data_IF_187831639023
#
_entry.id   IF_187831639023
#
_cell.length_a   1.000
_cell.length_b   1.000
_cell.length_c   1.000
_cell.angle_alpha   90.00
_cell.angle_beta   90.00
_cell.angle_gamma   90.00
#
_symmetry.space_group_name_H-M   'P 1'
#
loop_
_entity.id
_entity.type
_entity.pdbx_description
1 polymer ?
#
# COMPACT_ATOMS: atom_id res chain seq x y z
N UNK A 1 -10.17 -7.98 -9.76
CA UNK A 1 -10.13 -6.98 -10.36
C UNK A 1 -8.01 -6.65 -11.07
N UNK A 2 -8.27 -6.32 -12.35
CA UNK A 2 -6.96 -6.10 -13.13
C UNK A 2 -6.32 -5.23 -12.60
N UNK A 3 -5.42 -4.87 -11.62
CA UNK A 3 -4.55 -3.28 -11.33
C UNK A 3 -3.20 -3.55 -11.85
N UNK A 4 -3.14 -2.64 -12.58
CA UNK A 4 -1.44 -2.40 -13.21
C UNK A 4 -1.38 -1.21 -13.16
N UNK A 5 0.37 -0.95 -12.80
CA UNK A 5 0.78 0.54 -13.17
C UNK A 5 1.08 1.25 -14.67
N UNK A 6 0.76 0.32 -15.48
CA UNK A 6 0.35 1.05 -16.89
C UNK A 6 -0.67 1.39 -16.89
N UNK A 7 -0.48 2.79 -18.29
CA UNK A 7 -1.71 3.39 -18.53
C UNK A 7 -2.77 2.28 -19.22
N UNK A 8 -2.43 1.37 -20.28
CA UNK A 8 -3.21 0.20 -20.52
C UNK A 8 -2.81 -1.42 -20.01
N UNK A 9 -3.71 -2.11 -20.77
CA UNK A 9 -3.89 -3.31 -20.09
C UNK A 9 -3.28 -4.43 -21.50
N UNK A 10 -2.30 -4.77 -21.57
CA UNK A 10 -2.57 -6.16 -23.13
C UNK A 10 -3.27 -6.58 -23.29
N UNK A 11 -3.70 -6.62 -24.99
CA UNK A 11 -4.67 -7.49 -24.81
C UNK A 11 -6.27 -6.73 -24.69
N UNK A 12 -6.62 -5.49 -24.14
CA UNK A 12 -7.74 -5.31 -23.39
C UNK A 12 -7.81 -3.66 -24.33
N UNK A 13 -9.27 -3.50 -24.47
CA UNK A 13 -9.55 -2.04 -24.90
C UNK A 13 -10.20 -1.18 -23.67
N UNK A 14 -9.79 -0.21 -23.38
CA UNK A 14 -10.75 0.81 -22.61
C UNK A 14 -11.81 1.02 -23.44
N UNK A 15 -13.03 1.62 -22.50
CA UNK A 15 -14.33 1.71 -23.38
C UNK A 15 -14.82 2.61 -22.64
N UNK A 16 -14.70 2.97 -21.36
CA UNK A 16 -14.81 3.76 -20.90
C UNK A 16 -14.14 4.44 -19.45
N UNK A 17 -14.18 5.77 -19.43
CA UNK A 17 -13.16 6.52 -18.20
C UNK A 17 -14.07 6.69 -17.23
N UNK A 18 -14.05 6.31 -16.26
CA UNK A 18 -14.77 6.44 -14.76
C UNK A 18 -14.63 7.49 -13.86
N UNK A 19 -13.01 7.99 -14.18
CA UNK A 19 -12.68 8.86 -13.04
C UNK A 19 -11.19 8.28 -12.32
N UNK A 20 -10.78 9.26 -11.40
CA UNK A 20 -10.09 8.81 -10.24
C UNK A 20 -10.52 7.99 -9.44
N UNK A 21 -9.39 7.36 -8.60
CA UNK A 21 -10.14 6.41 -7.39
C UNK A 21 -8.75 6.71 -6.50
N UNK A 22 -8.71 6.46 -5.87
CA UNK A 22 -7.57 6.81 -4.33
C UNK A 22 -7.92 5.26 -3.30
N UNK A 23 -7.40 4.70 -2.76
CA UNK A 23 -7.14 3.91 -1.58
C UNK A 23 -5.93 4.34 -0.62
N UNK A 24 -6.26 5.02 0.88
CA UNK A 24 -5.32 5.14 1.80
C UNK A 24 -6.13 4.51 3.03
N UNK A 25 -4.64 4.13 3.50
CA UNK A 25 -4.60 3.79 5.47
C UNK A 25 -3.57 4.32 6.46
N UNK A 26 -3.66 4.64 7.04
CA UNK A 26 -3.29 4.81 8.22
C UNK A 26 -2.59 3.99 9.07
N UNK A 27 -1.91 3.27 9.41
CA UNK A 27 -1.39 2.34 10.75
C UNK A 27 -0.55 3.03 11.53
N UNK A 28 -1.31 2.33 13.03
CA UNK A 28 0.40 2.93 13.93
C UNK A 28 0.66 1.40 14.49
N UNK A 29 1.88 1.48 14.50
CA UNK A 29 2.20 0.56 15.12
C UNK A 29 1.91 1.42 17.06
N UNK A 30 1.64 0.10 17.99
CA UNK A 30 1.93 0.81 19.54
C UNK A 30 3.18 0.94 19.88
N UNK A 31 3.06 1.62 20.74
CA UNK A 31 4.20 2.56 21.51
C UNK A 31 5.17 1.85 21.85
N UNK A 32 5.13 1.03 22.42
CA UNK A 32 6.60 -0.73 22.67
C UNK A 32 6.95 -1.04 21.27
N UNK A 33 6.38 -1.28 19.77
CA UNK A 33 7.02 -1.43 18.32
C UNK A 33 7.78 -0.47 17.98
N UNK A 34 7.48 0.91 18.38
CA UNK A 34 7.74 2.03 17.70
C UNK A 34 9.34 2.12 18.29
N UNK A 35 9.05 2.02 19.81
CA UNK A 35 10.92 2.06 20.61
C UNK A 35 11.52 1.13 20.10
N UNK A 36 10.90 -0.16 20.01
CA UNK A 36 12.54 -1.12 19.26
C UNK A 36 12.63 -1.03 17.84
N UNK A 37 11.69 -0.83 17.20
CA UNK A 37 12.19 -0.10 15.53
C UNK A 37 12.98 1.18 16.21
N UNK A 38 12.48 2.00 16.21
CA UNK A 38 13.68 3.29 16.29
C UNK A 38 14.91 3.07 16.94
N UNK A 39 15.12 2.26 18.03
CA UNK A 39 16.25 1.37 18.24
C UNK A 39 16.89 0.97 17.18
N UNK A 40 16.29 -0.38 16.60
CA UNK A 40 17.09 -0.66 15.37
C UNK A 40 17.57 -0.15 14.55
N UNK A 41 16.84 1.49 14.22
CA UNK A 41 17.19 2.43 13.04
C UNK A 41 18.44 3.10 12.75
N UNK A 42 18.76 2.76 14.39
CA UNK A 42 20.12 3.73 14.55
C UNK A 42 21.34 3.08 14.10
N UNK A 43 21.29 1.43 14.09
CA UNK A 43 22.05 0.15 13.74
C UNK A 43 21.99 0.36 12.43
N UNK A 44 21.30 0.80 11.45
CA UNK A 44 21.31 1.20 9.98
C UNK A 44 20.46 -0.41 9.38
N UNK A 45 20.79 -0.77 8.48
CA UNK A 45 19.65 -1.68 7.84
C UNK A 45 18.15 -1.65 7.72
N UNK A 46 17.82 -2.65 6.72
CA UNK A 46 15.97 -2.59 6.84
C UNK A 46 15.86 -3.36 8.70
N UNK A 47 14.94 -2.40 8.50
CA UNK A 47 13.66 -2.83 9.72
C UNK A 47 12.62 -3.42 9.72
N UNK A 48 12.51 -5.23 9.58
CA UNK A 48 11.90 -5.64 9.12
C UNK A 48 10.03 -5.13 9.60
N UNK A 49 10.13 -5.10 10.88
CA UNK A 49 8.96 -4.84 11.34
C UNK A 49 8.38 -3.55 10.60
N UNK A 50 9.25 -2.45 10.31
CA UNK A 50 8.31 -1.53 9.23
C UNK A 50 8.14 -2.07 7.73
N UNK A 51 9.09 -2.82 7.62
CA UNK A 51 8.71 -3.81 6.25
C UNK A 51 7.23 -4.29 6.34
N UNK A 52 6.93 -4.50 7.00
CA UNK A 52 5.64 -5.86 7.17
C UNK A 52 4.44 -4.31 7.55
N UNK A 53 4.91 -3.65 8.73
CA UNK A 53 3.72 -2.92 8.43
C UNK A 53 3.17 -2.03 7.61
N UNK A 54 4.32 -1.33 6.45
CA UNK A 54 4.20 -1.07 4.93
C UNK A 54 3.59 -1.69 3.72
N UNK A 55 4.34 -3.10 4.17
CA UNK A 55 3.38 -3.75 3.13
C UNK A 55 1.94 -4.21 3.18
N UNK A 56 1.55 -4.44 4.63
CA UNK A 56 0.23 -4.56 5.17
C UNK A 56 -0.59 -3.41 5.28
N UNK A 57 -0.10 -1.84 4.93
CA UNK A 57 -0.31 -0.83 4.74
C UNK A 57 -1.16 -0.88 3.29
N UNK A 58 -0.27 -1.13 2.34
CA UNK A 58 -0.03 -1.16 1.34
C UNK A 58 -1.57 -1.61 0.55
N UNK A 59 -1.31 -3.34 0.93
CA UNK A 59 -2.51 -4.70 0.83
C UNK A 59 -3.37 -3.58 1.10
N UNK A 60 -3.91 -3.28 1.86
CA UNK A 60 -5.27 -2.39 2.77
C UNK A 60 -5.15 -1.24 1.40
N UNK A 61 -4.25 -0.31 1.32
CA UNK A 61 -5.09 1.01 0.14
C UNK A 61 -5.17 0.38 -0.78
N UNK A 62 -4.63 -1.02 -1.58
CA UNK A 62 -5.00 -1.17 -2.81
C UNK A 62 -6.48 -2.41 -2.56
N UNK A 63 -7.09 -2.69 -1.63
CA UNK A 63 -7.99 -3.34 -1.58
C UNK A 63 -9.55 -2.10 -1.02
N UNK A 64 -8.88 -1.16 -0.72
CA UNK A 64 -9.69 -0.11 -0.67
C UNK A 64 -9.88 1.01 -2.29
N UNK A 65 -8.77 1.24 -2.79
CA UNK A 65 -8.87 1.51 -4.01
C UNK A 65 -10.10 0.89 -5.16
N UNK A 66 -9.61 -0.29 -4.79
CA UNK A 66 -10.35 -1.70 -5.94
C UNK A 66 -11.77 -1.27 -5.77
N UNK A 67 -12.16 -1.68 -3.95
CA UNK A 67 -13.51 -1.10 -3.74
C UNK A 67 -14.07 0.00 -4.40
N UNK A 68 -13.39 0.96 -3.86
CA UNK A 68 -13.88 2.41 -4.90
C UNK A 68 -13.85 2.59 -6.26
N UNK A 69 -13.40 1.74 -6.95
CA UNK A 69 -13.46 1.37 -8.41
C UNK A 69 -14.45 0.80 -8.94
N UNK A 70 -15.48 0.19 -8.37
CA UNK A 70 -16.72 -0.34 -8.35
C UNK A 70 -18.08 0.24 -8.81
#
# INVERSE_FOLDING_TARGET
>A
MIVVTTEEVTGHRIVEMKGQVFGLVVRSRGLGGNIMAGLRSLGGGEITEYTELLEDARRHAVDRMVANAM
#
